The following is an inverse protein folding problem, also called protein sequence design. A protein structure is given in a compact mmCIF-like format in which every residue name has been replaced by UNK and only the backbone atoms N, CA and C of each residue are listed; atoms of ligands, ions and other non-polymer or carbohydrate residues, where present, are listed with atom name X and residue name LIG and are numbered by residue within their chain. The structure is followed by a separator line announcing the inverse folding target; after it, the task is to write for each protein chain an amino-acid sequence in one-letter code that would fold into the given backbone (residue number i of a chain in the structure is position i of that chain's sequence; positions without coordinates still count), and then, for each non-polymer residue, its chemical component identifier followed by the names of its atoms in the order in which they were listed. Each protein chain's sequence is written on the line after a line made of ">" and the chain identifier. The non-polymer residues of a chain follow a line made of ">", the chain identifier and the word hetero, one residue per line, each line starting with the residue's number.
data_IF_756332777913
#
_entry.id   IF_756332777913
#
_cell.length_a   1.000
_cell.length_b   1.000
_cell.length_c   1.000
_cell.angle_alpha   90.00
_cell.angle_beta   90.00
_cell.angle_gamma   90.00
#
_symmetry.space_group_name_H-M   'P 1'
#
loop_
_entity.id
_entity.type
_entity.pdbx_description
1 polymer ?
#
# COMPACT_ATOMS: atom_id res chain seq x y z
N UNK A 1 2.98 -47.18 15.00
CA UNK A 1 3.35 -47.73 13.63
C UNK A 1 2.37 -47.10 12.65
N UNK A 2 2.70 -46.02 11.64
CA UNK A 2 3.10 -45.98 10.11
C UNK A 2 2.29 -46.63 9.55
N UNK A 3 1.49 -46.36 8.98
CA UNK A 3 1.10 -46.13 7.46
C UNK A 3 1.38 -47.22 6.90
N UNK A 4 0.37 -47.01 5.53
CA UNK A 4 0.56 -47.57 4.24
C UNK A 4 -0.91 -48.45 3.66
N UNK A 5 -1.75 -48.35 3.02
CA UNK A 5 -2.06 -49.26 1.77
C UNK A 5 -3.82 -48.67 1.73
N UNK A 6 -4.25 -47.10 0.93
CA UNK A 6 -5.38 -47.28 -0.04
C UNK A 6 -4.97 -46.62 -1.15
N UNK A 7 -4.26 -47.41 -2.17
CA UNK A 7 -3.78 -46.66 -3.34
C UNK A 7 -4.87 -47.16 -4.08
N UNK A 8 -5.50 -47.10 -5.36
CA UNK A 8 -6.40 -47.87 -6.36
C UNK A 8 -7.79 -47.58 -6.46
N UNK A 9 -8.72 -46.44 -6.57
CA UNK A 9 -9.81 -45.65 -6.93
C UNK A 9 -9.38 -44.98 -8.37
N UNK A 10 -8.72 -44.99 -8.87
CA UNK A 10 -8.89 -44.54 -10.58
C UNK A 10 -8.64 -45.45 -11.82
N UNK A 11 -9.44 -45.56 -12.49
CA UNK A 11 -10.52 -46.16 -13.46
C UNK A 11 -11.22 -46.66 -13.61
N UNK A 12 -12.17 -46.60 -14.80
CA UNK A 12 -13.19 -46.45 -15.38
C UNK A 12 -14.67 -46.08 -15.22
N UNK A 13 -15.29 -46.62 -16.17
CA UNK A 13 -16.32 -45.37 -16.97
C UNK A 13 -16.52 -43.87 -17.11
N UNK A 14 -16.49 -43.80 -18.38
CA UNK A 14 -17.24 -44.60 -19.82
C UNK A 14 -16.55 -44.17 -20.87
N UNK A 15 -16.26 -44.90 -21.74
CA UNK A 15 -16.42 -44.72 -23.33
C UNK A 15 -17.52 -44.48 -23.96
N UNK A 16 -17.42 -43.62 -24.96
CA UNK A 16 -19.07 -43.73 -25.77
C UNK A 16 -18.45 -43.36 -27.09
N UNK A 17 -18.31 -43.65 -28.37
CA UNK A 17 -17.70 -42.85 -29.69
C UNK A 17 -18.67 -43.00 -30.41
N UNK A 18 -18.81 -42.01 -31.09
CA UNK A 18 -19.22 -42.04 -32.77
C UNK A 18 -18.50 -41.61 -33.73
N UNK A 19 -18.22 -42.16 -35.14
CA UNK A 19 -17.64 -41.34 -36.23
C UNK A 19 -18.84 -41.02 -36.84
N UNK A 20 -18.49 -39.71 -37.69
CA UNK A 20 -18.93 -39.65 -39.55
C UNK A 20 -18.34 -38.64 -39.93
N UNK A 21 -17.90 -38.66 -40.99
CA UNK A 21 -17.41 -38.34 -42.00
C UNK A 21 -18.53 -37.90 -43.41
N UNK A 22 -18.08 -36.41 -43.65
CA UNK A 22 -17.88 -36.04 -45.62
C UNK A 22 -18.60 -34.84 -45.64
N UNK A 23 -17.45 -33.99 -46.63
CA UNK A 23 -17.24 -33.23 -47.11
C UNK A 23 -18.21 -31.88 -47.76
N UNK A 24 -18.44 -30.88 -47.64
CA UNK A 24 -18.52 -29.73 -48.65
C UNK A 24 -18.06 -28.41 -48.85
N UNK A 25 -17.79 -27.85 -49.48
CA UNK A 25 -17.79 -26.35 -49.74
C UNK A 25 -17.93 -25.10 -49.40
N UNK A 26 -16.77 -24.47 -49.06
CA UNK A 26 -16.82 -22.63 -48.93
C UNK A 26 -17.87 -21.85 -48.16
N UNK A 27 -17.39 -20.70 -47.15
CA UNK A 27 -17.97 -19.78 -47.14
C UNK A 27 -17.21 -19.00 -45.99
N UNK A 28 -16.43 -18.00 -46.25
CA UNK A 28 -16.27 -16.96 -44.92
C UNK A 28 -17.21 -16.49 -44.50
N UNK A 29 -17.51 -16.15 -43.26
CA UNK A 29 -16.75 -14.60 -42.92
C UNK A 29 -16.14 -14.71 -41.50
N UNK A 30 -15.74 -13.68 -41.12
CA UNK A 30 -14.76 -13.15 -40.41
C UNK A 30 -15.16 -13.64 -38.31
N UNK A 31 -14.42 -14.84 -38.29
CA UNK A 31 -15.08 -15.07 -37.01
C UNK A 31 -13.93 -14.18 -35.33
N UNK A 32 -14.47 -13.03 -35.17
CA UNK A 32 -14.06 -12.27 -34.14
C UNK A 32 -13.26 -13.43 -33.06
N UNK A 33 -12.12 -13.44 -32.81
CA UNK A 33 -11.42 -14.25 -31.52
C UNK A 33 -11.45 -13.31 -30.66
N UNK A 34 -12.22 -13.22 -29.71
CA UNK A 34 -12.38 -12.64 -28.39
C UNK A 34 -11.71 -13.23 -27.38
N UNK A 35 -9.87 -12.91 -27.79
CA UNK A 35 -9.51 -13.14 -26.64
C UNK A 35 -8.98 -11.99 -25.85
N UNK A 36 -9.68 -11.00 -25.01
CA UNK A 36 -9.63 -10.09 -24.19
C UNK A 36 -8.75 -10.76 -22.80
N UNK A 37 -7.57 -10.99 -23.51
CA UNK A 37 -7.30 -11.08 -21.84
C UNK A 37 -7.10 -9.68 -21.14
N UNK A 38 -7.79 -9.47 -20.21
CA UNK A 38 -8.16 -8.48 -19.22
C UNK A 38 -7.19 -8.74 -18.55
N UNK A 39 -6.05 -8.13 -18.35
CA UNK A 39 -4.74 -7.28 -17.92
C UNK A 39 -5.36 -6.64 -17.31
N UNK A 40 -5.78 -6.74 -16.04
CA UNK A 40 -6.08 -5.23 -14.87
C UNK A 40 -5.04 -3.93 -15.70
N UNK A 41 -5.58 -2.83 -15.86
CA UNK A 41 -4.58 -1.96 -16.91
C UNK A 41 -4.43 -0.78 -15.47
N UNK A 42 -3.76 -1.69 -14.39
CA UNK A 42 -3.15 -0.68 -13.60
C UNK A 42 -1.87 -0.26 -13.46
N UNK A 43 -2.10 1.42 -13.67
CA UNK A 43 -1.16 2.56 -13.60
C UNK A 43 -0.34 2.98 -12.59
N UNK A 44 0.44 3.63 -12.52
CA UNK A 44 1.70 4.58 -12.07
C UNK A 44 1.21 5.81 -12.23
N UNK A 45 0.14 7.04 -11.18
CA UNK A 45 0.22 7.92 -11.35
C UNK A 45 1.25 8.89 -10.98
N UNK A 46 1.84 9.87 -11.59
CA UNK A 46 3.17 11.02 -11.01
C UNK A 46 2.66 12.27 -11.32
N UNK A 47 2.52 12.76 -9.94
CA UNK A 47 2.80 14.32 -9.98
C UNK A 47 3.81 14.78 -9.26
N UNK A 48 4.73 15.75 -10.26
CA UNK A 48 5.52 16.62 -9.86
C UNK A 48 5.26 17.74 -8.91
N UNK A 49 5.61 17.99 -7.76
CA UNK A 49 5.19 18.96 -6.76
C UNK A 49 6.17 20.33 -7.24
N UNK A 50 5.23 21.42 -7.51
CA UNK A 50 6.28 22.53 -7.91
C UNK A 50 7.45 23.31 -6.81
N UNK A 51 7.88 23.77 -7.32
CA UNK A 51 9.50 23.96 -6.12
C UNK A 51 8.87 24.99 -5.42
N UNK A 52 7.60 25.91 -5.59
CA UNK A 52 7.35 27.47 -4.86
C UNK A 52 6.99 26.30 -3.60
N UNK A 53 6.05 24.88 -3.72
CA UNK A 53 5.73 24.34 -2.52
C UNK A 53 6.86 23.14 -1.75
N UNK A 54 7.78 22.97 -2.64
CA UNK A 54 8.74 22.31 -2.04
C UNK A 54 9.65 22.88 -1.36
N UNK A 55 10.50 22.60 -0.02
CA UNK A 55 11.52 23.35 0.42
C UNK A 55 12.87 23.13 -0.70
N UNK A 56 13.89 24.40 -0.47
CA UNK A 56 14.75 24.58 -1.83
C UNK A 56 15.52 24.09 -2.43
N UNK A 57 15.84 22.86 -1.33
CA UNK A 57 16.92 22.09 -1.62
C UNK A 57 16.80 20.50 -1.86
N UNK A 58 15.32 20.50 -2.60
CA UNK A 58 14.30 19.18 -2.44
C UNK A 58 13.90 19.18 -4.00
N UNK A 59 13.42 18.17 -4.68
CA UNK A 59 12.71 17.76 -5.57
C UNK A 59 11.82 17.18 -5.41
N UNK A 60 10.58 16.73 -5.16
CA UNK A 60 9.44 16.18 -4.80
C UNK A 60 8.31 15.70 -5.44
N UNK A 61 8.30 14.02 -5.76
CA UNK A 61 6.91 13.99 -6.44
C UNK A 61 6.32 12.76 -5.38
N UNK A 62 4.87 12.97 -6.02
CA UNK A 62 4.06 12.09 -5.68
C UNK A 62 3.77 10.71 -6.24
N UNK A 63 3.81 9.39 -6.06
CA UNK A 63 3.20 8.66 -6.87
C UNK A 63 2.07 7.87 -6.21
N UNK A 64 1.32 7.39 -6.85
CA UNK A 64 0.02 6.27 -6.23
C UNK A 64 -0.04 5.57 -7.88
N UNK A 65 -1.43 4.55 -7.69
CA UNK A 65 -1.49 4.24 -8.81
C UNK A 65 -3.05 4.05 -9.17
N UNK A 66 -3.13 4.14 -10.59
CA UNK A 66 -4.44 4.52 -10.69
C UNK A 66 -5.12 3.06 -11.96
N UNK A 67 -6.47 2.36 -10.85
CA UNK A 67 -6.93 1.28 -11.78
C UNK A 67 -8.11 2.23 -12.70
N UNK A 68 -8.08 1.73 -14.14
CA UNK A 68 -9.34 1.90 -14.61
C UNK A 68 -9.68 3.92 -14.17
N UNK A 69 -10.53 3.70 -13.69
CA UNK A 69 -11.05 4.86 -13.52
C UNK A 69 -11.36 5.44 -11.92
N UNK A 70 -9.81 4.84 -11.16
CA UNK A 70 -9.60 4.86 -9.52
C UNK A 70 -8.38 5.44 -9.32
N UNK A 71 -8.05 6.75 -8.44
CA UNK A 71 -6.89 6.91 -7.79
C UNK A 71 -7.42 5.60 -6.68
N UNK A 72 -5.76 5.32 -6.09
CA UNK A 72 -5.52 5.07 -4.92
C UNK A 72 -5.58 5.85 -4.03
N UNK A 73 -6.34 6.04 -2.52
CA UNK A 73 -6.17 6.39 -1.51
C UNK A 73 -4.51 6.73 -1.13
N UNK A 74 -3.65 5.41 -1.46
CA UNK A 74 -2.60 4.91 -1.14
C UNK A 74 -1.72 6.10 -1.95
N UNK A 75 -0.05 6.75 -1.31
CA UNK A 75 0.69 7.48 -2.29
C UNK A 75 1.47 7.37 -1.59
N UNK A 76 2.91 7.66 -2.31
CA UNK A 76 3.93 7.57 -2.24
C UNK A 76 4.89 8.72 -2.70
N UNK A 77 5.27 9.80 -1.45
CA UNK A 77 6.25 10.91 -1.17
C UNK A 77 7.17 10.34 -2.04
N UNK A 78 7.97 10.79 -2.70
CA UNK A 78 9.60 11.05 -3.24
C UNK A 78 9.90 12.46 -2.78
N UNK A 79 11.08 12.18 -1.82
CA UNK A 79 11.44 13.34 -1.75
C UNK A 79 13.44 12.69 -1.89
N UNK A 80 14.09 14.00 -3.24
CA UNK A 80 15.12 14.25 -3.40
C UNK A 80 16.03 15.06 -3.07
N UNK A 81 17.05 15.32 -2.09
CA UNK A 81 17.55 16.23 -1.66
C UNK A 81 18.91 16.57 -2.91
N UNK A 82 18.33 17.66 -3.38
CA UNK A 82 18.93 18.17 -4.68
C UNK A 82 20.58 17.95 -4.52
N UNK A 83 21.47 18.74 -3.38
CA UNK A 83 22.83 18.45 -3.31
C UNK A 83 23.40 17.36 -2.90
N UNK A 84 22.63 16.61 -1.78
CA UNK A 84 23.21 15.25 -1.30
C UNK A 84 22.60 14.31 -1.95
N UNK A 85 22.16 14.13 -2.85
CA UNK A 85 21.56 12.89 -3.87
C UNK A 85 20.86 11.90 -2.79
N UNK A 86 20.40 12.19 -1.78
CA UNK A 86 19.67 11.22 -0.94
C UNK A 86 18.34 11.28 -1.07
N UNK A 87 17.73 9.99 -0.93
CA UNK A 87 16.43 9.74 -1.46
C UNK A 87 15.69 9.50 -0.13
N UNK A 88 14.49 10.09 0.09
CA UNK A 88 13.58 9.96 1.21
C UNK A 88 12.25 9.63 0.58
N UNK A 89 11.34 8.84 1.50
CA UNK A 89 10.02 8.30 1.01
C UNK A 89 9.50 8.58 2.37
N UNK A 90 8.20 9.19 1.77
CA UNK A 90 6.91 9.70 2.52
C UNK A 90 5.59 8.39 2.17
N UNK A 91 4.63 7.86 3.08
CA UNK A 91 3.82 7.13 3.09
C UNK A 91 2.43 7.54 3.41
N UNK A 92 1.46 8.35 2.51
CA UNK A 92 0.30 8.67 2.92
C UNK A 92 -1.34 8.05 2.94
N UNK A 93 -2.10 7.77 3.56
CA UNK A 93 -3.43 7.22 3.25
C UNK A 93 -4.15 8.30 3.21
N UNK A 94 -5.14 8.96 2.28
CA UNK A 94 -6.47 9.76 2.38
C UNK A 94 -7.69 9.14 1.76
N UNK A 95 -8.17 8.85 3.34
CA UNK A 95 -9.34 8.19 3.09
C UNK A 95 -10.41 9.55 1.60
N UNK A 96 -9.84 10.30 1.28
CA UNK A 96 -10.55 11.76 0.51
C UNK A 96 -10.39 11.07 -0.85
N UNK A 97 -11.24 11.18 -1.53
CA UNK A 97 -10.84 11.20 -3.34
C UNK A 97 -10.03 12.01 -3.66
N UNK A 98 -8.60 11.38 -4.40
CA UNK A 98 -7.48 12.18 -4.98
C UNK A 98 -7.77 12.64 -6.59
N UNK A 99 -8.18 13.36 -6.49
CA UNK A 99 -8.77 14.17 -7.35
C UNK A 99 -6.67 14.41 -8.22
N UNK A 100 -6.46 13.92 -9.38
CA UNK A 100 -5.19 14.65 -9.94
C UNK A 100 -5.32 15.94 -10.43
N UNK A 101 -5.02 16.60 -9.29
CA UNK A 101 -4.42 18.39 -9.12
C UNK A 101 -3.52 18.58 -9.81
N UNK A 102 -3.74 19.32 -11.18
CA UNK A 102 -2.56 20.07 -12.06
C UNK A 102 -2.78 21.21 -11.05
N UNK A 103 -1.44 21.59 -10.88
CA UNK A 103 -1.17 23.03 -9.98
C UNK A 103 -0.58 23.95 -11.67
N UNK A 104 -1.43 24.48 -12.24
CA UNK A 104 -0.99 25.83 -12.97
C UNK A 104 -1.31 27.11 -12.02
N UNK A 105 -0.17 27.75 -12.30
CA UNK A 105 -0.13 28.72 -11.21
C UNK A 105 -0.77 29.80 -11.61
N UNK A 106 -0.85 30.53 -13.50
CA UNK A 106 -1.20 30.90 -14.29
C UNK A 106 -3.12 30.44 -14.24
N UNK A 107 -3.42 29.33 -13.76
CA UNK A 107 -5.19 28.95 -13.38
C UNK A 107 -5.95 29.72 -12.80
N UNK A 108 -5.96 30.74 -12.20
CA UNK A 108 -6.80 31.19 -10.90
C UNK A 108 -8.07 30.95 -11.30
N UNK A 109 -8.74 30.81 -12.28
CA UNK A 109 -9.94 30.39 -12.85
C UNK A 109 -10.76 28.94 -12.71
N UNK A 110 -9.87 28.30 -12.39
CA UNK A 110 -10.04 26.72 -12.50
C UNK A 110 -10.50 26.18 -11.25
N UNK A 111 -10.33 27.08 -10.11
CA UNK A 111 -9.99 26.60 -8.52
C UNK A 111 -11.36 26.79 -8.10
N UNK A 112 -12.45 27.67 -8.96
CA UNK A 112 -13.91 27.69 -8.01
C UNK A 112 -15.12 27.00 -9.09
N UNK A 113 -14.56 25.33 -9.57
CA UNK A 113 -15.30 24.87 -10.03
C UNK A 113 -14.94 23.12 -9.50
N UNK A 114 -14.33 22.94 -9.06
CA UNK A 114 -14.14 21.71 -8.51
C UNK A 114 -15.17 21.25 -7.31
N UNK A 115 -16.25 20.77 -8.14
CA UNK A 115 -17.33 19.78 -7.69
C UNK A 115 -16.63 18.56 -6.79
N UNK A 116 -16.29 19.24 -5.46
CA UNK A 116 -16.46 17.37 -4.65
C UNK A 116 -16.87 16.70 -5.01
N UNK A 117 -16.72 15.59 -6.49
CA UNK A 117 -16.97 14.23 -6.54
C UNK A 117 -16.65 13.32 -5.35
N UNK A 118 -17.80 13.62 -4.05
CA UNK A 118 -17.70 12.66 -3.31
C UNK A 118 -17.75 11.37 -3.93
N UNK A 119 -16.64 10.77 -4.14
CA UNK A 119 -15.90 8.98 -4.63
C UNK A 119 -16.70 8.29 -3.21
N UNK A 120 -17.38 6.99 -3.44
CA UNK A 120 -17.36 6.19 -2.22
C UNK A 120 -16.56 6.10 -1.49
N UNK A 121 -15.79 6.04 -0.39
CA UNK A 121 -14.89 5.93 0.01
C UNK A 121 -14.52 3.87 0.04
N UNK A 122 -13.69 3.86 -0.39
CA UNK A 122 -13.20 2.70 -0.47
C UNK A 122 -11.77 2.26 0.07
N UNK A 123 -11.86 1.39 1.19
CA UNK A 123 -10.84 0.94 2.41
C UNK A 123 -9.56 0.49 1.89
N UNK A 124 -8.84 0.57 1.23
CA UNK A 124 -7.67 -0.66 0.68
C UNK A 124 -7.03 -1.33 2.17
N UNK A 125 -7.39 -2.63 1.45
CA UNK A 125 -6.75 -3.56 2.56
C UNK A 125 -5.32 -3.69 3.09
N UNK A 126 -4.74 -3.75 4.16
CA UNK A 126 -3.42 -4.07 4.29
C UNK A 126 -2.51 -4.68 3.23
N UNK A 127 -3.01 -5.98 2.79
CA UNK A 127 -2.43 -6.70 1.60
C UNK A 127 -2.70 -6.07 -0.01
N UNK A 128 -3.68 -5.19 0.15
CA UNK A 128 -3.44 -4.06 -1.18
C UNK A 128 -2.52 -3.19 -0.89
N UNK A 129 -2.32 -2.34 -0.02
CA UNK A 129 -1.19 -1.24 0.35
C UNK A 129 0.10 -1.75 -0.22
N UNK A 130 0.58 -3.02 0.48
CA UNK A 130 1.68 -3.65 0.62
C UNK A 130 1.98 -4.26 -1.08
N UNK A 131 0.99 -4.38 -1.66
CA UNK A 131 0.86 -4.49 -3.33
C UNK A 131 1.09 -3.71 -3.83
N UNK A 132 0.47 -2.35 -3.89
CA UNK A 132 1.01 -1.13 -4.19
C UNK A 132 2.38 -0.35 -4.06
N UNK A 133 2.64 -0.76 -2.94
CA UNK A 133 4.11 0.02 -2.63
C UNK A 133 5.10 -0.93 -3.47
N UNK A 134 4.69 -1.82 -3.41
CA UNK A 134 5.60 -2.61 -4.25
C UNK A 134 5.66 -2.25 -5.78
N UNK A 135 4.72 -2.14 -6.12
CA UNK A 135 4.07 -1.44 -7.72
C UNK A 135 4.95 -0.17 -7.63
N UNK A 136 5.06 0.58 -7.11
CA UNK A 136 5.23 2.07 -6.54
C UNK A 136 7.08 1.86 -6.89
N UNK A 137 7.53 1.10 -5.83
CA UNK A 137 8.87 0.98 -6.22
C UNK A 137 9.57 0.64 -6.98
N UNK A 138 8.57 -0.23 -7.66
CA UNK A 138 9.31 -1.20 -8.36
C UNK A 138 9.33 -0.06 -9.78
N UNK A 139 8.31 0.83 -9.75
CA UNK A 139 8.29 2.22 -10.74
C UNK A 139 9.63 2.80 -10.91
N UNK A 140 9.55 3.62 -9.58
CA UNK A 140 10.84 4.93 -8.90
C UNK A 140 11.71 3.86 -9.25
N UNK A 141 12.22 3.07 -9.07
CA UNK A 141 13.84 2.19 -9.65
C UNK A 141 13.92 2.53 -11.20
N UNK A 142 12.98 2.57 -12.14
CA UNK A 142 13.68 2.83 -13.32
C UNK A 142 14.27 4.91 -13.01
N UNK A 143 13.65 5.26 -12.90
CA UNK A 143 14.44 6.40 -12.82
C UNK A 143 15.23 6.69 -11.49
N UNK A 144 15.03 6.68 -10.56
CA UNK A 144 16.00 6.61 -9.45
C UNK A 144 16.83 5.62 -9.18
N UNK A 145 18.04 5.22 -8.33
CA UNK A 145 18.88 4.26 -7.83
C UNK A 145 17.66 4.01 -6.05
N UNK A 146 17.02 3.62 -6.02
CA UNK A 146 16.42 3.07 -4.66
C UNK A 146 17.59 3.04 -3.65
N UNK A 147 18.51 2.30 -3.70
CA UNK A 147 19.61 2.30 -2.63
C UNK A 147 19.78 3.43 -1.84
N UNK A 148 19.99 4.52 -2.84
CA UNK A 148 19.95 6.07 -2.11
C UNK A 148 19.05 6.17 -1.24
N UNK A 149 17.57 5.50 -1.20
CA UNK A 149 16.59 5.82 0.19
C UNK A 149 17.43 5.38 1.87
N UNK A 150 17.53 6.95 2.60
CA UNK A 150 17.69 6.78 3.86
C UNK A 150 16.77 6.60 4.91
N UNK A 151 15.52 6.63 4.61
CA UNK A 151 14.26 6.98 5.54
C UNK A 151 13.02 6.63 4.66
N UNK A 152 12.70 6.30 5.09
CA UNK A 152 10.62 6.24 4.87
C UNK A 152 9.76 6.77 6.73
N UNK A 153 9.20 7.85 6.33
CA UNK A 153 8.67 8.01 7.39
C UNK A 153 6.75 8.03 6.80
N UNK A 154 5.73 8.01 7.42
CA UNK A 154 4.26 7.60 7.47
C UNK A 154 4.02 7.98 9.30
N UNK A 155 2.58 8.11 8.75
CA UNK A 155 1.82 8.24 9.96
C UNK A 155 1.27 6.32 10.18
N UNK A 156 1.66 6.21 11.61
CA UNK A 156 1.37 4.39 11.92
C UNK A 156 -0.35 4.06 11.49
N UNK A 157 -1.19 5.13 11.22
CA UNK A 157 -2.25 5.20 10.47
C UNK A 157 -2.29 4.65 8.97
N UNK A 158 -1.15 5.25 8.61
CA UNK A 158 -1.10 4.84 6.93
C UNK A 158 -1.58 3.58 6.78
N UNK A 159 -1.18 2.84 7.55
CA UNK A 159 -1.61 0.95 7.36
C UNK A 159 -2.65 0.96 8.46
N UNK A 160 -3.90 1.12 8.71
CA UNK A 160 -5.14 0.63 9.70
C UNK A 160 -4.64 -0.26 10.49
N UNK A 161 -4.34 -1.72 9.96
CA UNK A 161 -3.67 -3.05 10.30
C UNK A 161 -2.89 -2.72 11.40
N UNK A 162 -1.74 -1.86 10.93
CA UNK A 162 -0.99 -1.97 12.28
C UNK A 162 -0.98 -0.76 13.21
N UNK A 163 -1.60 0.09 13.06
CA UNK A 163 -2.22 1.20 13.83
C UNK A 163 -3.06 -0.10 15.40
N UNK A 164 -3.88 -0.64 14.45
CA UNK A 164 -4.86 -1.48 15.65
C UNK A 164 -4.18 -2.40 16.46
N UNK A 165 -3.25 -3.37 15.35
CA UNK A 165 -2.42 -4.15 16.19
C UNK A 165 -1.50 -3.75 17.16
N UNK A 166 -0.94 -2.66 16.90
CA UNK A 166 -0.10 -1.91 17.99
C UNK A 166 -1.08 -1.42 19.35
N UNK A 167 -2.10 -1.00 18.84
CA UNK A 167 -2.96 -0.36 19.43
C UNK A 167 -3.25 -1.50 20.93
N UNK A 168 -4.20 -2.76 20.29
CA UNK A 168 -4.04 -4.27 21.16
C UNK A 168 -2.77 -4.63 21.97
N UNK A 169 -1.57 -4.77 21.34
CA UNK A 169 -0.77 -5.48 21.81
C UNK A 169 -0.17 -4.67 22.91
N UNK A 170 -0.31 -3.33 23.01
CA UNK A 170 0.31 -2.45 23.58
C UNK A 170 -0.78 -2.08 25.03
N UNK A 171 -2.10 -2.47 24.93
CA UNK A 171 -2.97 -2.35 25.65
C UNK A 171 -3.13 -3.41 26.54
N UNK A 172 -2.60 -4.81 25.90
CA UNK A 172 -2.89 -6.18 26.56
C UNK A 172 -1.53 -6.26 27.55
N UNK A 173 0.06 -5.59 27.12
CA UNK A 173 1.00 -5.85 27.95
C UNK A 173 1.23 -4.62 28.48
N UNK A 174 0.99 -3.27 28.51
CA UNK A 174 1.08 -2.06 29.54
C UNK A 174 0.12 -1.90 30.01
N UNK A 175 -1.41 -2.14 29.96
CA UNK A 175 -2.63 -1.78 29.92
C UNK A 175 -2.61 -0.21 29.08
N UNK A 176 -4.20 0.65 29.94
CA UNK A 176 -4.47 1.51 28.97
C UNK A 176 -3.69 2.81 29.59
N UNK A 177 -2.81 2.58 30.62
CA UNK A 177 -1.91 4.22 30.55
C UNK A 177 -0.98 4.49 29.82
N UNK A 178 -0.74 5.71 29.19
CA UNK A 178 0.14 5.84 28.57
C UNK A 178 1.28 6.70 29.65
N UNK A 179 2.50 6.85 29.21
CA UNK A 179 3.46 7.69 30.08
C UNK A 179 4.42 8.14 28.94
N UNK A 180 5.87 8.30 29.31
CA UNK A 180 7.00 8.73 28.57
C UNK A 180 7.61 7.79 28.06
N UNK A 181 7.52 6.27 28.68
CA UNK A 181 7.92 5.43 28.34
C UNK A 181 7.26 4.72 26.92
N UNK A 182 5.98 5.31 26.82
CA UNK A 182 5.35 4.86 25.19
C UNK A 182 5.76 4.91 24.23
N UNK A 183 6.76 5.41 23.74
CA UNK A 183 6.99 5.89 22.56
C UNK A 183 8.04 4.09 22.65
N UNK A 184 9.02 4.04 23.31
CA UNK A 184 10.20 3.07 23.42
C UNK A 184 9.20 1.68 23.17
N UNK A 185 8.02 1.77 24.13
CA UNK A 185 7.02 0.25 23.95
C UNK A 185 6.83 0.30 22.50
N UNK A 186 5.92 1.20 21.96
CA UNK A 186 5.60 1.03 20.85
C UNK A 186 6.51 1.07 19.80
N UNK A 187 7.79 1.56 19.96
CA UNK A 187 8.73 1.30 18.89
C UNK A 187 9.33 -0.15 18.50
N UNK A 188 8.97 -0.84 20.11
CA UNK A 188 9.59 -1.99 20.05
C UNK A 188 8.22 -3.15 19.71
N UNK A 189 6.95 -2.97 19.47
CA UNK A 189 6.06 -3.41 19.16
C UNK A 189 6.28 -3.48 17.62
N UNK A 190 6.39 -2.48 17.19
CA UNK A 190 6.11 -2.05 15.67
C UNK A 190 7.70 -3.14 15.19
N UNK A 191 9.25 -2.63 15.64
CA UNK A 191 9.82 -3.69 15.66
C UNK A 191 9.73 -4.96 15.20
N UNK A 192 9.20 -5.74 16.36
CA UNK A 192 8.66 -7.17 16.35
C UNK A 192 7.01 -6.83 15.69
N UNK A 193 6.48 -6.42 14.19
CA UNK A 193 5.73 -6.62 13.59
C UNK A 193 5.68 -7.23 12.74
N UNK A 194 4.76 -7.98 12.31
CA UNK A 194 5.09 -8.59 10.68
C UNK A 194 4.84 -7.44 9.57
N UNK A 195 4.37 -6.10 10.10
CA UNK A 195 4.44 -4.68 8.96
C UNK A 195 6.21 -4.39 8.86
N UNK A 196 6.89 -4.50 9.86
CA UNK A 196 8.24 -4.27 10.05
C UNK A 196 9.32 -5.83 8.94
N UNK A 197 8.89 -6.76 9.01
CA UNK A 197 9.15 -8.00 8.20
C UNK A 197 8.96 -8.12 6.52
N UNK A 198 7.41 -7.43 6.62
CA UNK A 198 7.04 -6.84 5.23
C UNK A 198 7.71 -5.70 4.33
N UNK A 199 7.63 -4.64 5.19
CA UNK A 199 8.74 -3.76 4.47
C UNK A 199 9.75 -4.18 4.33
N UNK A 200 10.73 -5.46 5.27
CA UNK A 200 12.04 -5.63 5.01
C UNK A 200 11.80 -6.28 3.90
N UNK A 201 11.27 -7.59 3.53
CA UNK A 201 10.64 -8.05 2.28
C UNK A 201 10.42 -7.19 1.18
N UNK A 202 9.96 -5.91 1.12
CA UNK A 202 9.57 -5.38 -0.11
C UNK A 202 11.38 -4.28 -0.63
N UNK A 203 11.67 -4.01 0.88
CA UNK A 203 12.85 -3.31 0.62
C UNK A 203 14.34 -3.88 -0.06
N UNK A 204 14.40 -5.61 0.34
CA UNK A 204 15.19 -6.57 -0.03
C UNK A 204 15.88 -6.61 -1.30
N UNK A 205 15.12 -6.19 -2.25
CA UNK A 205 15.22 -6.36 -3.85
C UNK A 205 15.92 -5.17 -4.01
N UNK A 206 15.97 -4.15 -3.47
CA UNK A 206 16.90 -3.29 -3.78
C UNK A 206 17.87 -3.05 -2.57
N UNK A 207 18.67 -3.85 -2.18
CA UNK A 207 19.81 -4.64 -1.14
C UNK A 207 19.94 -3.21 0.17
N UNK A 208 18.80 -3.24 0.38
CA UNK A 208 17.99 -1.90 1.71
C UNK A 208 17.69 -2.78 2.68
N UNK A 209 18.15 -2.23 3.85
CA UNK A 209 17.70 -2.89 5.43
C UNK A 209 17.17 -2.06 6.17
N UNK A 210 15.99 -2.21 6.78
CA UNK A 210 15.71 -1.21 8.23
C UNK A 210 16.93 -1.33 9.06
N UNK A 211 17.35 -0.20 9.47
CA UNK A 211 18.53 0.01 10.66
C UNK A 211 18.01 0.12 11.78
N UNK A 212 17.15 1.25 11.95
CA UNK A 212 15.98 1.60 13.47
C UNK A 212 14.83 2.07 12.48
N UNK A 213 13.93 1.84 13.96
CA UNK A 213 12.72 1.98 13.59
C UNK A 213 12.31 3.44 14.98
N UNK A 214 11.41 4.40 15.12
CA UNK A 214 11.62 5.74 15.17
C UNK A 214 10.14 6.02 15.80
N UNK A 215 9.87 6.35 16.99
CA UNK A 215 8.17 6.94 16.96
C UNK A 215 8.33 8.34 17.26
N UNK A 216 8.40 9.31 16.82
CA UNK A 216 8.88 11.12 16.90
C UNK A 216 7.79 11.64 17.76
N UNK A 217 6.31 11.01 17.62
CA UNK A 217 5.52 11.67 18.29
C UNK A 217 4.21 10.62 18.13
N UNK A 218 3.31 10.90 19.35
CA UNK A 218 2.12 9.84 18.75
C UNK A 218 0.98 10.70 19.41
N UNK A 219 -0.25 10.39 19.07
CA UNK A 219 -1.21 11.20 19.15
C UNK A 219 -2.70 9.80 19.37
N UNK A 220 -3.52 10.02 20.13
CA UNK A 220 -4.30 9.35 20.01
C UNK A 220 -5.99 10.05 19.46
N UNK A 221 -5.95 8.55 18.22
CA UNK A 221 -7.80 9.72 17.65
C UNK A 221 -8.90 8.44 18.17
N UNK A 222 -9.80 9.06 18.49
CA UNK A 222 -10.89 8.40 18.74
C UNK A 222 -11.58 7.90 17.10
N UNK A 223 -12.26 6.55 16.91
CA UNK A 223 -12.66 6.56 15.54
C UNK A 223 -13.95 6.71 15.03
N UNK A 224 -14.94 7.39 16.41
CA UNK A 224 -15.88 8.33 16.42
C UNK A 224 -16.27 9.29 15.13
N UNK A 225 -14.88 9.65 14.70
CA UNK A 225 -14.71 10.70 13.77
C UNK A 225 -14.42 10.41 12.06
N UNK A 226 -14.03 8.96 12.05
CA UNK A 226 -14.25 8.59 10.97
C UNK A 226 -15.76 7.74 10.42
N UNK A 227 -16.21 8.47 9.56
CA UNK A 227 -17.55 7.65 9.03
C UNK A 227 -17.11 6.73 8.69
N UNK A 228 -16.68 5.51 9.21
CA UNK A 228 -16.48 3.74 8.95
C UNK A 228 -17.65 3.46 8.92
N UNK A 229 -18.90 3.01 8.47
CA UNK A 229 -19.59 2.44 8.00
C UNK A 229 -19.46 0.81 7.85
N UNK A 230 -19.68 0.22 9.09
CA UNK A 230 -20.18 -1.22 8.98
C UNK A 230 -19.16 -2.23 9.50
N UNK A 231 -17.48 -1.77 8.89
CA UNK A 231 -16.95 -3.13 8.70
C UNK A 231 -15.69 -3.27 10.49
N UNK A 232 -15.75 -2.01 10.98
CA UNK A 232 -15.33 -2.19 12.39
C UNK A 232 -15.22 -2.78 13.53
N UNK A 233 -16.82 -2.48 13.75
CA UNK A 233 -17.25 -2.76 14.56
C UNK A 233 -17.45 -4.62 15.00
N UNK A 234 -17.51 -4.92 13.94
CA UNK A 234 -17.13 -6.47 13.90
C UNK A 234 -15.82 -7.67 14.60
N UNK A 235 -14.98 -6.37 14.05
CA UNK A 235 -13.59 -7.05 15.06
C UNK A 235 -12.88 -6.79 16.41
N UNK A 236 -13.69 -5.95 16.90
CA UNK A 236 -13.48 -5.29 18.67
C UNK A 236 -14.52 -5.36 19.38
N UNK A 237 -14.71 -5.73 20.02
CA UNK A 237 -15.67 -5.65 20.78
C UNK A 237 -16.74 -4.36 20.99
N UNK A 238 -17.69 -3.59 20.92
CA UNK A 238 -18.30 -2.77 20.06
C UNK A 238 -18.68 -1.74 21.56
N UNK A 239 -17.50 -1.89 22.53
CA UNK A 239 -18.17 -1.20 23.38
C UNK A 239 -16.95 -0.20 24.09
N UNK A 240 -15.90 -0.43 23.89
CA UNK A 240 -14.74 -0.12 24.97
C UNK A 240 -13.12 0.38 24.17
N UNK A 241 -12.86 0.30 23.43
CA UNK A 241 -11.70 1.45 22.42
C UNK A 241 -11.77 2.43 22.18
N UNK A 242 -11.65 3.57 22.97
CA UNK A 242 -12.07 4.97 22.34
C UNK A 242 -10.89 5.66 21.84
N UNK A 243 -9.63 5.06 21.89
CA UNK A 243 -8.54 5.43 21.60
C UNK A 243 -7.51 4.73 20.56
N UNK A 244 -7.37 4.61 19.52
CA UNK A 244 -6.08 3.95 18.79
C UNK A 244 -4.51 4.71 19.10
N UNK A 245 -3.84 4.00 18.87
CA UNK A 245 -2.52 4.97 18.48
C UNK A 245 -2.34 4.91 16.96
N UNK A 246 -1.95 6.22 17.34
CA UNK A 246 -1.51 6.90 16.22
C UNK A 246 -0.42 7.37 16.22
N UNK A 247 0.63 7.52 15.19
CA UNK A 247 1.62 8.97 15.43
C UNK A 247 2.70 8.76 14.32
N UNK A 248 4.00 9.67 14.44
CA UNK A 248 4.73 9.70 13.19
C UNK A 248 6.01 8.57 13.45
N UNK A 249 5.59 7.63 12.70
CA UNK A 249 6.91 6.00 12.18
C UNK A 249 7.94 6.71 11.58
N UNK A 250 9.36 6.53 11.83
CA UNK A 250 10.29 6.96 10.40
C UNK A 250 11.38 5.75 10.70
N UNK A 251 11.62 4.94 9.50
CA UNK A 251 12.06 4.07 9.45
C UNK A 251 13.68 4.62 8.82
N UNK A 252 15.08 4.81 9.54
CA UNK A 252 16.03 4.72 9.27
C UNK A 252 16.48 3.43 8.25
N UNK A 253 17.16 4.11 7.08
CA UNK A 253 17.97 2.72 6.28
C UNK A 253 19.21 2.87 5.98
N UNK A 254 19.74 1.86 5.98
CA UNK A 254 20.92 1.70 5.06
C UNK A 254 21.16 0.83 4.23
N UNK A 255 22.05 0.68 2.82
CA UNK A 255 22.37 -0.07 2.26
C UNK A 255 22.96 -1.71 3.25
N UNK A 256 22.61 -2.69 2.28
CA UNK A 256 23.07 -3.94 3.31
C UNK A 256 24.09 -4.37 2.48
N UNK A 257 25.46 -4.52 3.42
CA UNK A 257 26.63 -4.91 2.88
C UNK A 257 26.95 -5.96 2.22
N UNK A 258 27.17 -6.39 1.00
CA UNK A 258 27.40 -7.38 0.43
C UNK A 258 28.65 -8.09 1.20
N UNK A 259 28.79 -8.96 2.20
CA UNK A 259 29.68 -9.72 2.74
C UNK A 259 29.92 -10.71 1.76
#
# INVERSE_FOLDING_TARGET
>A
MKILFVLLTLLLLFNGNSVSAKRGISFKPAEKTSSISHKSDTLVGVHDIPKELTSPNYAEREYFLINQNDTSSFSCFLYEDVISKHLSLQFEYSPYSKTPTSYSPADTNVVSEQKNIQKAYKETSYEEQLQELRFILKFISKDYDISRIKKIKMSIRSFKELSLGITRKYIDQFGKKFNYKSNERIKKLIEESEFTADITKILAPYSIIIDEVSVLEFVYYSPQNDMVEGSVERRLPAKKQKRIIDGMLLLNLRAKAIN
#
